data_IF_874953039791
#
_entry.id   IF_874953039791
#
_cell.length_a   1.000
_cell.length_b   1.000
_cell.length_c   1.000
_cell.angle_alpha   90.00
_cell.angle_beta   90.00
_cell.angle_gamma   90.00
#
_symmetry.space_group_name_H-M   'P 1'
#
loop_
_entity.id
_entity.type
_entity.pdbx_description
1 polymer ?
#
# COMPACT_ATOMS: atom_id res chain seq x y z
N UNK A 1 1.50 7.40 -5.46
CA UNK A 1 0.77 7.72 -6.42
C UNK A 1 0.36 9.26 -7.21
N UNK A 2 -1.00 9.61 -6.55
CA UNK A 2 -1.69 10.45 -7.08
C UNK A 2 -1.57 11.86 -6.86
N UNK A 3 -0.62 12.17 -5.36
CA UNK A 3 -0.11 13.20 -4.89
C UNK A 3 0.84 13.55 -5.44
N UNK A 4 2.14 13.30 -6.24
CA UNK A 4 3.38 13.36 -6.47
C UNK A 4 2.61 14.13 -7.56
N UNK A 5 2.11 13.50 -8.60
CA UNK A 5 2.00 14.07 -10.48
C UNK A 5 0.70 15.10 -9.90
N UNK A 6 0.16 15.57 -9.05
CA UNK A 6 -1.15 16.62 -8.97
C UNK A 6 -0.64 17.53 -8.09
N UNK A 7 0.41 17.85 -7.24
CA UNK A 7 0.91 18.67 -6.53
C UNK A 7 2.10 19.37 -7.57
N UNK A 8 1.31 20.59 -7.82
CA UNK A 8 2.31 21.36 -8.52
C UNK A 8 3.82 21.50 -7.97
N UNK A 9 4.48 21.28 -7.82
CA UNK A 9 5.95 21.30 -7.33
C UNK A 9 6.78 22.20 -8.66
N UNK A 10 7.36 23.14 -8.29
CA UNK A 10 8.13 23.46 -9.50
C UNK A 10 9.48 22.68 -9.73
N UNK A 11 9.26 21.97 -11.04
CA UNK A 11 9.56 20.84 -11.47
C UNK A 11 11.08 21.76 -12.46
N UNK A 12 12.33 21.63 -12.52
CA UNK A 12 13.29 22.08 -13.41
C UNK A 12 12.56 21.57 -14.81
N UNK A 13 12.42 22.80 -15.77
CA UNK A 13 11.71 22.49 -17.14
C UNK A 13 12.81 21.15 -17.80
N UNK A 14 12.74 19.85 -18.04
CA UNK A 14 13.36 19.35 -19.25
C UNK A 14 13.90 19.82 -20.48
N UNK A 15 14.62 20.17 -20.69
CA UNK A 15 15.05 20.24 -22.27
C UNK A 15 14.86 19.10 -23.30
N UNK A 16 13.95 20.09 -24.38
CA UNK A 16 12.99 19.75 -25.20
C UNK A 16 14.14 18.97 -26.03
N UNK A 17 14.60 17.67 -26.43
CA UNK A 17 15.03 16.60 -27.13
C UNK A 17 13.72 15.77 -28.01
N UNK A 18 13.26 17.00 -29.05
CA UNK A 18 12.06 16.52 -30.37
C UNK A 18 12.43 15.27 -31.07
N UNK A 19 11.42 13.92 -30.77
CA UNK A 19 12.27 13.14 -31.87
C UNK A 19 10.85 12.72 -32.02
N UNK A 20 10.32 12.15 -33.35
CA UNK A 20 8.84 12.45 -34.50
C UNK A 20 8.62 10.68 -34.42
N UNK A 21 7.47 10.89 -34.46
CA UNK A 21 5.64 9.87 -34.91
C UNK A 21 6.48 8.70 -35.34
N UNK A 22 5.59 7.48 -34.94
CA UNK A 22 4.22 6.66 -35.60
C UNK A 22 3.83 5.83 -34.92
N UNK A 23 2.21 5.57 -35.50
CA UNK A 23 1.72 5.02 -34.90
C UNK A 23 1.30 3.75 -35.70
N UNK A 24 1.08 2.54 -34.33
CA UNK A 24 -0.02 1.25 -35.04
C UNK A 24 -1.20 1.11 -34.33
N UNK A 25 -2.15 0.87 -35.20
CA UNK A 25 -3.29 0.79 -35.63
C UNK A 25 -3.79 -0.38 -34.59
N UNK A 26 -5.21 -0.80 -33.69
CA UNK A 26 -6.08 -1.22 -32.95
C UNK A 26 -6.18 -2.40 -34.21
N UNK A 27 -6.44 -3.91 -34.16
CA UNK A 27 -7.18 -4.63 -34.57
C UNK A 27 -8.36 -5.35 -33.76
N UNK A 28 -9.72 -5.07 -34.58
CA UNK A 28 -11.14 -5.71 -33.80
C UNK A 28 -10.74 -6.85 -34.24
N UNK A 29 -11.48 -8.18 -33.55
CA UNK A 29 -11.66 -9.49 -34.02
C UNK A 29 -13.26 -8.93 -32.72
N UNK A 30 -14.11 -9.10 -33.50
CA UNK A 30 -15.49 -9.78 -33.44
C UNK A 30 -15.63 -11.65 -33.30
N UNK A 31 -16.43 -11.87 -32.00
CA UNK A 31 -17.02 -13.36 -32.39
C UNK A 31 -18.29 -13.21 -30.88
N UNK A 32 -19.48 -13.24 -31.86
CA UNK A 32 -20.32 -13.48 -31.91
C UNK A 32 -21.43 -14.24 -30.59
N UNK A 33 -22.66 -13.65 -30.34
CA UNK A 33 -23.68 -14.39 -29.87
C UNK A 33 -24.19 -15.38 -30.03
N UNK A 34 -23.93 -16.88 -28.77
CA UNK A 34 -24.54 -18.18 -29.39
C UNK A 34 -26.36 -17.59 -28.74
N UNK A 35 -27.70 -17.80 -28.72
CA UNK A 35 -28.45 -18.05 -27.96
C UNK A 35 -28.78 -19.62 -27.90
N UNK A 36 -28.83 -20.09 -26.71
CA UNK A 36 -29.52 -21.28 -26.26
C UNK A 36 -30.56 -21.32 -25.53
N UNK A 37 -31.84 -21.12 -25.94
CA UNK A 37 -32.98 -21.80 -24.96
C UNK A 37 -32.57 -23.21 -24.08
N UNK A 38 -33.29 -23.15 -23.10
CA UNK A 38 -33.57 -24.49 -22.65
C UNK A 38 -33.43 -24.35 -20.76
N UNK A 39 -34.89 -24.42 -20.50
CA UNK A 39 -35.67 -25.03 -19.56
C UNK A 39 -35.56 -24.68 -17.65
N UNK A 40 -35.91 -24.46 -17.31
CA UNK A 40 -36.88 -24.97 -16.08
C UNK A 40 -35.72 -25.61 -15.33
N UNK A 41 -35.15 -25.26 -14.03
CA UNK A 41 -35.46 -25.49 -12.71
C UNK A 41 -35.05 -24.64 -11.61
N UNK A 42 -36.14 -24.55 -10.89
CA UNK A 42 -36.73 -23.96 -9.46
C UNK A 42 -34.89 -23.70 -9.07
N UNK A 43 -34.29 -23.12 -8.77
CA UNK A 43 -33.34 -22.91 -7.33
C UNK A 43 -34.43 -22.65 -5.81
N UNK A 44 -34.23 -23.47 -5.21
CA UNK A 44 -34.50 -23.42 -3.98
C UNK A 44 -33.22 -22.11 -3.50
N UNK A 45 -33.85 -21.29 -3.26
CA UNK A 45 -33.29 -20.25 -2.12
C UNK A 45 -33.19 -20.40 -0.83
N UNK A 46 -32.06 -21.41 -0.50
CA UNK A 46 -31.77 -21.42 1.16
C UNK A 46 -31.70 -20.16 1.66
N UNK A 47 -32.38 -20.20 2.71
CA UNK A 47 -32.66 -18.55 3.19
C UNK A 47 -31.27 -18.72 4.02
N UNK A 48 -29.85 -17.67 4.47
CA UNK A 48 -28.71 -17.56 4.93
C UNK A 48 -28.76 -17.99 6.50
N UNK A 49 -28.62 -18.58 7.39
CA UNK A 49 -28.77 -19.32 8.97
C UNK A 49 -28.29 -17.64 9.10
N UNK A 50 -28.54 -17.66 10.42
CA UNK A 50 -28.51 -16.78 11.60
C UNK A 50 -27.34 -16.11 11.93
N UNK A 51 -26.54 -16.75 11.73
CA UNK A 51 -24.96 -16.83 12.18
C UNK A 51 -24.23 -16.23 10.41
N UNK A 52 -24.62 -16.19 9.31
CA UNK A 52 -24.05 -15.65 8.20
C UNK A 52 -24.93 -14.04 8.37
N UNK A 53 -26.00 -14.08 8.94
CA UNK A 53 -26.72 -12.59 9.33
C UNK A 53 -25.98 -11.54 9.78
N UNK A 54 -25.27 -12.47 11.35
CA UNK A 54 -24.67 -11.47 12.63
C UNK A 54 -23.32 -11.10 11.87
N UNK A 55 -22.66 -12.17 10.77
CA UNK A 55 -21.23 -11.73 10.20
C UNK A 55 -21.36 -10.90 9.26
N UNK A 56 -22.50 -10.74 8.66
CA UNK A 56 -22.62 -9.23 7.59
C UNK A 56 -23.06 -7.92 8.22
N UNK A 57 -23.30 -8.19 9.13
CA UNK A 57 -23.76 -7.01 10.42
C UNK A 57 -22.52 -6.59 10.78
N UNK A 58 -21.54 -7.18 11.21
CA UNK A 58 -20.38 -6.30 11.82
C UNK A 58 -19.12 -5.73 10.70
N UNK A 59 -19.21 -6.55 9.78
CA UNK A 59 -18.15 -5.82 8.78
C UNK A 59 -16.96 -6.72 8.68
N UNK A 60 -15.71 -6.34 7.96
CA UNK A 60 -14.92 -7.68 8.17
C UNK A 60 -13.55 -7.10 9.01
N UNK A 61 -12.77 -8.40 9.57
CA UNK A 61 -12.35 -7.94 10.62
C UNK A 61 -11.07 -6.60 10.57
N UNK A 62 -10.48 -6.58 9.26
CA UNK A 62 -10.11 -5.44 8.86
C UNK A 62 -10.78 -3.72 8.76
N UNK A 63 -12.23 -4.13 8.71
CA UNK A 63 -12.63 -2.72 9.11
C UNK A 63 -12.49 -2.67 10.16
N UNK A 64 -13.20 -3.59 11.24
CA UNK A 64 -13.60 -3.09 12.45
C UNK A 64 -12.25 -2.80 12.87
N UNK A 65 -10.53 -3.42 12.97
CA UNK A 65 -9.72 -3.44 13.29
C UNK A 65 -9.08 -1.80 13.02
N UNK A 66 -9.71 -1.20 11.91
CA UNK A 66 -9.69 0.24 11.41
C UNK A 66 -10.26 0.90 12.25
N UNK A 67 -11.58 1.02 12.15
CA UNK A 67 -12.19 1.76 12.82
C UNK A 67 -11.82 1.93 14.65
N UNK A 68 -11.43 0.65 15.23
CA UNK A 68 -11.05 0.77 16.58
C UNK A 68 -10.13 1.36 16.69
N UNK A 69 -8.94 1.13 15.95
CA UNK A 69 -7.71 1.24 16.32
C UNK A 69 -6.98 2.04 15.75
N UNK A 70 -7.52 2.78 14.68
CA UNK A 70 -7.06 4.01 13.29
C UNK A 70 -7.96 5.24 12.87
N UNK A 71 -9.36 5.18 13.49
CA UNK A 71 -9.90 6.53 12.68
C UNK A 71 -9.49 7.20 13.71
N UNK A 72 -9.32 7.54 14.86
CA UNK A 72 -9.15 8.46 15.76
C UNK A 72 -7.44 8.89 15.48
N UNK A 73 -6.49 8.15 15.16
CA UNK A 73 -5.21 8.86 14.97
C UNK A 73 -5.36 9.40 13.14
N UNK A 74 -5.96 8.44 12.25
CA UNK A 74 -6.44 9.04 11.02
C UNK A 74 -6.67 10.59 10.78
N UNK A 75 -7.58 10.83 11.87
CA UNK A 75 -8.82 12.47 11.68
C UNK A 75 -7.19 13.38 12.06
N UNK A 76 -6.49 12.74 13.69
CA UNK A 76 -5.72 13.80 13.69
C UNK A 76 -4.17 14.10 12.79
N UNK A 77 -4.30 12.66 12.17
CA UNK A 77 -2.75 13.10 10.93
C UNK A 77 -3.29 14.25 10.11
N UNK A 78 -4.73 14.02 9.07
CA UNK A 78 -5.29 15.17 8.52
C UNK A 78 -5.20 16.44 8.77
N UNK A 79 -5.25 16.72 10.39
CA UNK A 79 -4.98 18.49 10.77
C UNK A 79 -3.17 18.64 10.93
N UNK A 80 -2.52 17.77 10.81
CA UNK A 80 -0.94 17.88 11.21
C UNK A 80 -0.28 18.90 10.32
N UNK A 81 0.33 19.81 10.62
CA UNK A 81 1.07 20.93 10.02
C UNK A 81 1.42 20.54 8.36
N UNK A 82 2.23 19.58 8.86
CA UNK A 82 2.75 18.91 7.41
C UNK A 82 1.58 18.58 5.97
N UNK A 83 0.52 18.56 6.83
CA UNK A 83 -0.85 18.02 5.91
C UNK A 83 -1.38 19.30 5.23
N UNK A 84 -1.80 20.04 6.42
CA UNK A 84 -1.94 20.66 5.43
C UNK A 84 -1.13 22.02 5.42
N UNK A 85 -0.11 22.15 5.65
CA UNK A 85 1.03 22.89 4.54
C UNK A 85 0.71 22.51 2.99
N UNK A 86 0.76 20.98 2.86
CA UNK A 86 0.60 20.22 1.78
C UNK A 86 -0.57 20.85 1.30
N UNK A 87 -1.35 20.60 2.02
CA UNK A 87 -2.97 20.61 1.07
C UNK A 87 -2.89 22.00 0.84
N UNK A 88 -2.62 23.08 1.44
CA UNK A 88 -2.46 24.53 0.86
C UNK A 88 -0.91 24.72 0.18
N UNK A 89 -0.74 24.00 -0.58
CA UNK A 89 0.16 23.92 -1.67
C UNK A 89 1.72 25.28 -1.42
N UNK A 90 1.85 25.38 0.21
CA UNK A 90 2.57 25.86 0.79
C UNK A 90 3.77 25.43 1.95
N UNK A 91 4.07 24.24 1.65
CA UNK A 91 4.62 23.19 2.48
C UNK A 91 6.10 23.34 1.69
N UNK A 92 7.33 23.43 2.33
CA UNK A 92 8.34 24.39 2.24
C UNK A 92 9.12 22.90 1.47
N UNK A 93 9.84 22.92 0.46
CA UNK A 93 10.24 22.00 -0.71
C UNK A 93 11.18 21.14 0.17
N UNK A 94 12.38 21.82 0.99
CA UNK A 94 13.25 20.69 1.77
C UNK A 94 12.37 19.95 3.16
N UNK A 95 11.67 20.40 2.96
CA UNK A 95 10.41 19.57 4.50
C UNK A 95 9.99 18.25 3.17
N UNK A 96 9.44 18.28 2.30
CA UNK A 96 8.38 17.38 1.39
C UNK A 96 9.49 16.68 0.73
N UNK A 97 10.93 17.05 0.30
CA UNK A 97 12.42 16.04 0.12
C UNK A 97 12.71 15.31 1.54
N UNK A 98 12.81 15.31 2.95
CA UNK A 98 12.80 14.91 3.75
C UNK A 98 11.81 13.76 4.19
N UNK A 99 10.71 14.23 3.73
CA UNK A 99 9.59 13.01 3.83
C UNK A 99 9.73 12.03 2.79
N UNK A 100 10.28 12.45 1.73
CA UNK A 100 10.45 11.17 0.71
C UNK A 100 11.84 10.45 1.18
N UNK A 101 12.79 11.21 1.45
CA UNK A 101 13.81 10.42 1.54
C UNK A 101 13.62 9.45 3.38
N UNK A 102 12.84 10.17 3.89
CA UNK A 102 12.57 8.93 5.06
C UNK A 102 11.68 8.09 4.01
N UNK A 103 10.39 8.27 3.64
CA UNK A 103 9.75 7.09 3.23
C UNK A 103 10.48 5.60 2.28
N UNK A 104 11.70 6.28 1.89
CA UNK A 104 12.51 5.07 1.34
C UNK A 104 12.87 4.27 1.99
N UNK A 105 13.22 4.31 3.40
CA UNK A 105 13.58 3.43 4.79
C UNK A 105 12.20 2.40 4.99
N UNK A 106 11.03 3.17 5.17
CA UNK A 106 9.91 2.67 5.30
C UNK A 106 9.82 1.37 3.83
N UNK A 107 10.03 1.88 2.72
CA UNK A 107 9.51 1.05 1.50
C UNK A 107 10.90 -0.25 1.21
N UNK A 108 11.92 -0.15 2.06
CA UNK A 108 12.99 -1.01 2.18
C UNK A 108 12.54 -2.19 3.09
N UNK A 109 12.13 -1.96 4.21
CA UNK A 109 11.51 -2.79 5.07
C UNK A 109 10.41 -2.80 4.93
N UNK A 110 9.44 -2.55 4.05
CA UNK A 110 8.32 -3.45 3.51
C UNK A 110 8.34 -4.35 2.58
N UNK A 111 9.33 -4.04 1.69
CA UNK A 111 9.89 -5.04 0.64
C UNK A 111 10.22 -6.16 1.34
N UNK A 112 11.48 -6.37 2.07
CA UNK A 112 12.14 -7.11 3.15
C UNK A 112 10.83 -8.35 3.95
N UNK A 113 9.88 -7.07 4.58
CA UNK A 113 8.85 -7.90 5.18
C UNK A 113 8.07 -8.79 4.52
N UNK A 114 7.54 -8.07 3.10
CA UNK A 114 6.81 -9.07 2.13
C UNK A 114 7.74 -9.96 1.57
N UNK A 115 8.50 -10.20 1.28
CA UNK A 115 9.80 -10.96 0.99
C UNK A 115 9.59 -12.28 2.11
N UNK A 116 9.42 -12.09 3.40
CA UNK A 116 9.48 -13.01 4.26
C UNK A 116 8.21 -13.31 4.53
N UNK A 117 7.08 -12.54 4.63
CA UNK A 117 5.69 -13.41 4.25
C UNK A 117 5.34 -13.78 2.96
N UNK A 118 5.79 -14.26 1.92
CA UNK A 118 5.95 -14.79 0.90
C UNK A 118 6.25 -15.85 1.02
N UNK A 119 7.41 -16.41 1.45
CA UNK A 119 8.02 -17.83 2.50
C UNK A 119 6.95 -18.19 3.76
N UNK A 120 6.29 -17.41 4.17
CA UNK A 120 5.60 -17.96 5.16
C UNK A 120 3.71 -18.19 4.69
N UNK A 121 3.66 -17.54 3.33
CA UNK A 121 2.21 -18.26 2.97
C UNK A 121 2.35 -19.72 2.67
N UNK A 122 1.41 -20.30 2.93
CA UNK A 122 0.95 -21.63 2.51
C UNK A 122 0.11 -21.67 1.32
N UNK A 123 -1.01 -21.17 1.40
CA UNK A 123 -1.77 -20.99 -0.40
C UNK A 123 -0.83 -20.19 -1.54
N UNK A 124 -1.03 -20.59 -2.34
CA UNK A 124 -0.27 -20.03 -4.00
C UNK A 124 -0.76 -18.63 -4.25
N UNK A 125 -2.24 -18.21 -4.08
CA UNK A 125 -3.07 -17.01 -4.25
C UNK A 125 -2.54 -15.92 -3.61
N UNK A 126 -2.22 -16.29 -2.48
CA UNK A 126 -1.91 -15.47 -0.88
C UNK A 126 -0.60 -15.49 -1.30
N UNK A 127 0.49 -16.07 -1.74
CA UNK A 127 1.73 -15.95 -1.93
C UNK A 127 1.70 -15.04 -3.64
N UNK A 128 0.89 -15.63 -3.99
CA UNK A 128 0.88 -14.42 -5.55
C UNK A 128 0.44 -12.99 -5.41
N UNK A 129 -0.19 -12.71 -4.20
CA UNK A 129 -0.94 -11.36 -3.74
C UNK A 129 -0.07 -10.85 -3.14
N UNK A 130 1.02 -11.08 -1.97
CA UNK A 130 1.82 -10.51 -1.13
C UNK A 130 3.26 -10.63 -2.46
N UNK A 131 3.66 -11.83 -2.90
CA UNK A 131 3.94 -11.14 -4.13
C UNK A 131 4.21 -10.02 -5.03
N UNK A 132 2.65 -9.47 -5.61
CA UNK A 132 2.75 -8.56 -6.30
C UNK A 132 2.61 -7.22 -5.49
N UNK A 133 1.90 -7.04 -4.15
CA UNK A 133 2.17 -6.30 -2.97
C UNK A 133 4.00 -5.68 -2.94
N UNK A 134 4.90 -6.67 -2.62
CA UNK A 134 6.09 -6.18 -2.91
C UNK A 134 6.96 -5.59 -4.18
N UNK A 135 6.26 -6.16 -5.49
CA UNK A 135 6.31 -5.97 -6.20
C UNK A 135 6.08 -4.19 -6.56
N UNK A 136 5.00 -3.90 -6.03
CA UNK A 136 4.42 -2.52 -6.07
C UNK A 136 5.15 -1.65 -5.20
N UNK A 137 5.64 -2.09 -3.95
CA UNK A 137 6.81 -0.96 -3.19
C UNK A 137 8.22 -0.68 -4.05
N UNK A 138 8.63 -1.79 -4.76
CA UNK A 138 10.09 -1.80 -5.52
C UNK A 138 9.76 -1.06 -6.66
N UNK A 139 8.62 -1.14 -7.36
CA UNK A 139 8.01 0.36 -7.90
C UNK A 139 8.26 1.53 -7.89
N UNK A 140 7.39 1.59 -6.24
CA UNK A 140 7.43 2.72 -5.64
C UNK A 140 9.08 3.52 -5.39
N UNK A 141 9.39 2.94 -4.86
CA UNK A 141 11.25 2.95 -4.55
C UNK A 141 12.10 3.36 -5.91
N UNK A 142 11.61 3.35 -6.63
CA UNK A 142 12.30 3.78 -7.83
C UNK A 142 11.65 4.64 -8.60
N UNK A 143 10.67 4.71 -8.41
CA UNK A 143 9.55 6.01 -8.43
C UNK A 143 10.49 7.60 -7.55
N UNK A 144 10.51 7.26 -6.24
CA UNK A 144 11.06 7.67 -5.06
C UNK A 144 12.99 8.55 -5.79
N UNK A 145 13.85 7.09 -6.34
CA UNK A 145 14.65 7.66 -6.73
C UNK A 145 14.69 8.48 -7.78
N UNK A 146 13.72 8.48 -8.66
CA UNK A 146 13.80 8.84 -9.87
C UNK A 146 13.44 10.62 -9.78
N UNK A 147 12.19 10.63 -8.26
CA UNK A 147 12.17 12.55 -8.13
C UNK A 147 13.15 12.63 -7.44
N UNK A 148 13.81 12.15 -6.74
CA UNK A 148 15.13 12.66 -5.66
C UNK A 148 16.16 13.54 -6.82
N UNK A 149 16.38 12.36 -7.58
CA UNK A 149 17.14 12.77 -8.76
C UNK A 149 17.07 14.29 -9.66
N UNK A 150 15.98 14.06 -10.03
CA UNK A 150 15.16 15.41 -10.78
C UNK A 150 15.45 16.77 -10.10
N UNK A 151 15.47 16.58 -8.45
CA UNK A 151 15.58 17.66 -7.50
C UNK A 151 17.28 17.73 -7.49
N UNK A 152 18.18 16.45 -7.69
CA UNK A 152 19.83 17.35 -7.30
C UNK A 152 20.10 16.76 -6.34
N UNK A 153 19.23 15.77 -5.67
CA UNK A 153 19.71 14.86 -4.27
C UNK A 153 19.76 13.42 -5.32
N UNK A 154 21.38 13.24 -4.63
CA UNK A 154 21.58 11.92 -4.66
C UNK A 154 21.13 10.86 -3.99
N UNK A 155 20.27 9.88 -4.87
CA UNK A 155 19.42 8.59 -4.10
C UNK A 155 20.75 7.19 -3.04
N UNK A 156 21.89 7.39 -3.78
CA UNK A 156 22.87 6.84 -3.53
C UNK A 156 23.41 6.96 -1.67
N UNK A 157 23.33 8.81 -1.36
CA UNK A 157 23.70 9.30 -0.35
C UNK A 157 23.29 8.62 0.82
N UNK A 158 23.56 7.50 2.01
CA UNK A 158 22.60 7.30 3.09
C UNK A 158 22.65 8.26 3.50
N UNK A 159 20.73 8.39 3.40
CA UNK A 159 19.97 9.22 4.25
C UNK A 159 19.75 8.91 6.06
N UNK A 160 20.30 9.29 7.15
CA UNK A 160 20.04 9.13 8.37
C UNK A 160 18.65 9.22 8.71
N UNK A 161 18.35 7.65 9.12
CA UNK A 161 16.88 7.33 9.65
C UNK A 161 16.67 8.42 10.86
N UNK A 162 15.22 8.62 10.90
CA UNK A 162 14.64 9.48 12.03
C UNK A 162 14.29 8.64 13.12
N UNK A 163 14.41 8.56 14.81
CA UNK A 163 13.94 8.39 15.42
C UNK A 163 12.44 7.60 15.59
N UNK A 164 11.58 8.42 14.60
CA UNK A 164 10.21 7.51 14.95
C UNK A 164 10.22 6.49 13.87
N UNK A 165 11.28 6.34 12.30
CA UNK A 165 11.34 5.80 10.83
C UNK A 165 11.98 4.56 11.73
N UNK A 166 13.21 4.82 12.47
CA UNK A 166 13.59 3.56 13.29
C UNK A 166 12.75 2.41 13.89
N UNK A 167 11.99 3.11 14.83
CA UNK A 167 11.11 2.73 15.67
C UNK A 167 9.85 1.49 15.12
N UNK A 168 9.09 2.30 13.90
CA UNK A 168 8.51 1.48 13.14
C UNK A 168 9.19 0.81 12.16
N UNK A 169 10.17 0.56 11.36
CA UNK A 169 11.05 -0.18 10.54
C UNK A 169 11.35 -1.86 11.19
N UNK A 170 12.01 -1.38 12.72
CA UNK A 170 11.97 -2.11 13.53
C UNK A 170 11.26 -3.07 13.92
N UNK A 171 9.92 -2.45 14.29
CA UNK A 171 8.80 -3.30 15.04
C UNK A 171 8.72 -4.11 13.85
N UNK A 172 8.22 -3.73 12.35
CA UNK A 172 8.13 -4.37 11.25
C UNK A 172 8.87 -5.63 11.16
N UNK A 173 10.33 -5.26 11.07
CA UNK A 173 11.06 -6.62 10.73
C UNK A 173 11.49 -7.42 12.31
N UNK A 174 10.84 -6.89 13.08
CA UNK A 174 10.68 -7.73 14.58
C UNK A 174 9.56 -8.79 14.35
N UNK A 175 8.52 -7.95 13.78
CA UNK A 175 7.38 -8.89 13.69
C UNK A 175 7.46 -9.70 11.97
N UNK A 176 8.32 -9.53 11.45
CA UNK A 176 8.12 -10.52 10.39
C UNK A 176 9.19 -11.45 11.04
N UNK A 177 10.19 -11.15 11.55
CA UNK A 177 11.04 -12.38 12.32
C UNK A 177 10.33 -13.43 13.70
N UNK A 178 8.91 -13.22 13.28
CA UNK A 178 7.94 -13.99 14.37
C UNK A 178 8.27 -13.47 15.60
N UNK A 179 8.90 -12.14 15.93
CA UNK A 179 9.02 -11.48 17.29
C UNK A 179 7.24 -11.13 18.34
N UNK A 180 6.39 -11.66 17.81
CA UNK A 180 4.83 -11.44 18.24
C UNK A 180 4.02 -12.38 19.29
N UNK A 181 3.99 -11.65 19.92
CA UNK A 181 3.02 -12.30 21.59
C UNK A 181 4.17 -12.70 22.50
N UNK A 182 5.56 -12.30 22.45
CA UNK A 182 6.46 -13.12 23.11
C UNK A 182 6.91 -14.52 22.56
N UNK A 183 6.30 -15.06 21.56
CA UNK A 183 6.08 -16.39 20.73
C UNK A 183 7.99 -16.61 20.50
N UNK A 184 8.84 -18.12 20.21
CA UNK A 184 9.80 -18.55 19.89
C UNK A 184 9.98 -17.56 18.60
N UNK A 185 10.93 -16.88 18.32
CA UNK A 185 11.23 -16.35 16.51
C UNK A 185 11.26 -17.69 15.63
N UNK A 186 10.98 -16.83 14.26
CA UNK A 186 10.52 -18.00 12.94
C UNK A 186 11.50 -18.72 12.85
N UNK A 187 12.67 -19.00 13.65
CA UNK A 187 13.65 -20.09 13.96
C UNK A 187 13.51 -21.29 14.41
N UNK A 188 12.14 -21.42 15.11
CA UNK A 188 11.58 -22.35 15.96
C UNK A 188 10.18 -22.69 15.49
N UNK A 189 9.93 -21.96 14.69
CA UNK A 189 8.07 -22.15 13.91
C UNK A 189 8.46 -23.45 13.18
N UNK A 190 7.46 -24.73 13.63
CA UNK A 190 7.81 -26.16 13.10
C UNK A 190 6.92 -25.90 12.03
N UNK A 191 5.40 -25.73 12.09
CA UNK A 191 4.43 -26.41 11.35
C UNK A 191 4.00 -24.93 10.31
N UNK A 192 3.67 -25.31 9.31
CA UNK A 192 3.12 -24.55 8.18
C UNK A 192 1.72 -23.44 8.88
N UNK A 193 1.34 -23.89 9.72
CA UNK A 193 0.12 -23.23 10.80
C UNK A 193 0.66 -22.17 11.63
N UNK A 194 1.69 -22.19 11.79
CA UNK A 194 2.73 -20.94 12.90
C UNK A 194 2.80 -20.23 11.71
N UNK A 195 3.89 -20.95 10.39
CA UNK A 195 4.26 -19.63 9.49
C UNK A 195 3.43 -18.98 9.25
N UNK A 196 2.16 -19.25 8.74
CA UNK A 196 1.11 -18.54 7.90
C UNK A 196 0.38 -17.39 9.13
N UNK A 197 0.37 -17.85 10.42
CA UNK A 197 0.26 -16.49 11.21
C UNK A 197 1.24 -15.24 10.82
N UNK A 198 2.88 -15.60 10.98
CA UNK A 198 3.86 -14.38 10.45
C UNK A 198 3.32 -13.75 9.29
N UNK A 199 3.18 -14.48 8.04
CA UNK A 199 2.24 -13.85 7.13
C UNK A 199 1.26 -12.74 7.60
N UNK A 200 0.67 -13.28 8.08
CA UNK A 200 -1.24 -12.66 8.17
C UNK A 200 -0.51 -10.99 9.47
N UNK A 201 0.50 -11.58 10.26
CA UNK A 201 1.22 -10.19 11.14
C UNK A 201 1.41 -9.57 10.67
N UNK A 202 2.21 -9.52 9.60
CA UNK A 202 3.20 -8.38 8.24
C UNK A 202 2.16 -8.13 7.80
N UNK A 203 1.67 -8.82 6.90
CA UNK A 203 0.36 -7.99 6.74
C UNK A 203 -0.83 -7.13 7.39
N UNK A 204 -0.88 -7.52 8.62
CA UNK A 204 -1.80 -6.60 9.77
C UNK A 204 -0.83 -5.31 9.78
N UNK A 205 0.61 -5.53 9.95
CA UNK A 205 1.32 -4.87 10.50
C UNK A 205 1.38 -3.68 9.56
N UNK A 206 1.51 -3.71 8.87
CA UNK A 206 1.48 -2.58 6.98
C UNK A 206 0.33 -2.43 6.58
N UNK A 207 -0.72 -2.64 6.69
CA UNK A 207 -2.02 -2.52 5.98
C UNK A 207 -2.60 -1.19 7.09
N UNK A 208 -2.40 -0.44 8.28
CA UNK A 208 -2.40 0.55 8.51
C UNK A 208 -1.99 2.08 7.91
N UNK A 209 -0.65 1.82 7.54
CA UNK A 209 0.09 2.60 6.92
C UNK A 209 -0.82 3.28 5.13
N UNK A 210 -1.49 1.55 4.63
CA UNK A 210 -1.66 1.60 3.61
C UNK A 210 -3.27 2.45 3.53
N UNK A 211 -4.16 1.87 4.80
CA UNK A 211 -5.49 2.75 4.83
C UNK A 211 -5.39 3.87 5.22
N UNK A 212 -4.07 4.47 5.85
CA UNK A 212 -4.32 6.13 6.39
C UNK A 212 -3.79 7.06 4.87
N UNK A 213 -3.08 6.41 4.22
CA UNK A 213 -3.16 7.58 3.08
C UNK A 213 -4.01 7.23 2.10
N UNK A 214 -4.84 6.02 2.12
CA UNK A 214 -5.92 6.17 0.88
C UNK A 214 -7.22 7.18 1.96
N UNK A 215 -6.99 6.97 3.39
CA UNK A 215 -8.05 8.22 4.34
C UNK A 215 -8.01 9.63 4.00
N UNK A 216 -6.05 9.79 4.18
CA UNK A 216 -5.87 11.42 3.80
C UNK A 216 -5.60 11.73 2.06
N UNK A 217 -5.74 10.86 1.38
CA UNK A 217 -6.16 11.09 -0.13
C UNK A 217 -7.08 11.86 -0.29
N UNK A 218 -8.66 11.19 0.11
CA UNK A 218 -9.40 11.39 -0.02
C UNK A 218 -9.99 13.23 0.33
N UNK A 219 -9.52 13.15 1.91
CA UNK A 219 -9.56 14.38 2.39
C UNK A 219 -9.29 15.75 1.97
N UNK A 220 -8.22 15.26 1.90
CA UNK A 220 -6.72 16.32 0.92
C UNK A 220 -7.97 16.33 -1.04
N UNK A 221 -8.39 15.45 -1.21
CA UNK A 221 -9.41 15.63 -2.88
C UNK A 221 -10.45 16.90 -2.48
N UNK A 222 -10.78 16.57 -1.25
CA UNK A 222 -12.00 17.96 -1.25
C UNK A 222 -11.21 19.46 -1.36
N UNK A 223 -10.30 19.74 -0.75
CA UNK A 223 -9.72 21.23 -1.23
C UNK A 223 -8.53 20.94 -2.06
N UNK A 224 -8.34 20.19 -3.42
CA UNK A 224 -7.55 20.28 -4.30
C UNK A 224 -8.46 20.17 -5.95
N UNK A 225 -10.00 20.68 -5.87
CA UNK A 225 -11.18 20.67 -6.54
C UNK A 225 -11.30 21.98 -6.64
N UNK A 226 -10.86 22.85 -5.94
CA UNK A 226 -11.25 24.60 -5.73
C UNK A 226 -9.85 25.23 -6.44
#
# INVERSE_FOLDING_TARGET
>A
MLVLRRLRFPLPRPLLVSSSLAPLSPSTSSSSCWSSTGEGRRAMASSPSSASAAVVAEGSAARRFWIAASTREAAFAAYTPFLLSLAAGNLRLDLFRHYIEQDAHFFHAFARAYEMAEDCADDDDDRATIAALRKAILQELNLHASVLKEWGVDPTKEIPSSAATTKYTDFLLATAAGKVDGTKGSDKMVTPFEKTKIAAYIVGAITPCMRLYAYLGKELMAFLKQ
#
